data_IF_585818288267
#
_entry.id   IF_585818288267
#
_cell.length_a   1.000
_cell.length_b   1.000
_cell.length_c   1.000
_cell.angle_alpha   90.00
_cell.angle_beta   90.00
_cell.angle_gamma   90.00
#
_symmetry.space_group_name_H-M   'P 1'
#
loop_
_entity.id
_entity.type
_entity.pdbx_description
1 polymer ?
#
# COMPACT_ATOMS: atom_id res chain seq x y z
N UNK A 1 -2.26 -28.21 3.39
CA UNK A 1 -1.85 -27.37 3.01
C UNK A 1 -2.39 -26.28 2.85
N UNK A 2 -2.77 -25.01 3.64
CA UNK A 2 -3.50 -24.08 3.12
C UNK A 2 -2.57 -23.34 2.53
N UNK A 3 -2.63 -22.88 1.23
CA UNK A 3 -1.85 -22.01 0.55
C UNK A 3 -2.35 -20.47 0.95
N UNK A 4 -1.27 -19.69 1.84
CA UNK A 4 -1.97 -18.35 2.10
C UNK A 4 -1.61 -17.69 0.66
N UNK A 5 -2.52 -17.08 0.37
CA UNK A 5 -2.58 -16.30 -1.02
C UNK A 5 -2.71 -14.79 -0.23
N UNK A 6 -1.15 -14.51 -0.23
CA UNK A 6 -1.37 -13.15 0.58
C UNK A 6 -2.24 -12.17 -0.27
N UNK A 7 -2.72 -11.53 0.53
CA UNK A 7 -3.63 -10.03 -0.22
C UNK A 7 -2.68 -9.41 -0.35
N UNK A 8 -1.25 -9.05 -0.76
CA UNK A 8 -0.73 -8.28 -0.62
C UNK A 8 -1.02 -7.19 -0.98
N UNK A 9 -1.17 -5.45 -0.10
CA UNK A 9 -1.03 -4.89 -0.34
C UNK A 9 0.10 -4.60 -1.61
N UNK A 10 0.15 -4.57 -2.83
CA UNK A 10 1.28 -4.53 -3.57
C UNK A 10 2.91 -3.92 -3.38
N UNK A 11 2.86 -4.52 -2.32
CA UNK A 11 4.36 -4.37 -2.10
C UNK A 11 5.05 -5.55 -2.68
N UNK A 12 5.65 -5.71 -3.69
CA UNK A 12 6.47 -6.51 -4.77
C UNK A 12 7.46 -7.02 -3.88
N UNK A 13 7.17 -8.19 -2.71
CA UNK A 13 8.25 -8.96 -2.52
C UNK A 13 8.78 -9.66 -3.57
N UNK A 14 9.93 -9.51 -4.14
CA UNK A 14 10.73 -10.51 -4.95
C UNK A 14 11.48 -11.03 -4.00
N UNK A 15 11.43 -12.36 -4.58
CA UNK A 15 12.75 -13.55 -3.93
C UNK A 15 12.23 -13.70 -2.48
N UNK A 16 11.57 -15.29 -1.69
CA UNK A 16 12.50 -15.72 -0.83
C UNK A 16 12.36 -17.01 -1.35
N UNK A 17 13.90 -17.60 -1.88
CA UNK A 17 13.97 -19.00 -2.15
C UNK A 17 13.45 -19.89 -0.69
N UNK A 18 13.31 -21.24 -1.39
CA UNK A 18 13.00 -21.94 -0.34
C UNK A 18 13.74 -22.98 0.36
N UNK A 19 14.22 -22.81 1.49
CA UNK A 19 14.91 -23.72 2.36
C UNK A 19 13.99 -24.53 3.33
N UNK A 20 14.29 -25.54 3.36
CA UNK A 20 13.78 -26.60 4.76
C UNK A 20 13.82 -26.01 5.40
N UNK A 21 12.26 -26.43 6.33
CA UNK A 21 12.12 -25.91 8.04
C UNK A 21 12.26 -27.14 8.79
N UNK A 22 13.14 -27.90 9.59
CA UNK A 22 13.02 -29.00 10.11
C UNK A 22 12.44 -28.70 11.46
N UNK A 23 11.12 -29.86 11.80
CA UNK A 23 10.13 -29.34 12.85
C UNK A 23 11.20 -29.25 14.20
N UNK A 24 10.85 -28.92 15.39
CA UNK A 24 11.42 -29.06 16.24
C UNK A 24 10.08 -28.84 17.34
N UNK A 25 9.92 -29.32 18.42
CA UNK A 25 8.88 -29.44 19.20
C UNK A 25 8.35 -28.46 20.69
N UNK A 26 6.78 -28.86 20.26
CA UNK A 26 6.04 -28.10 21.44
C UNK A 26 6.49 -27.30 22.95
N UNK A 27 7.02 -26.29 22.72
CA UNK A 27 7.49 -25.68 24.35
C UNK A 27 6.08 -26.04 25.18
N UNK A 28 6.09 -26.54 26.42
CA UNK A 28 5.04 -26.34 27.67
C UNK A 28 4.89 -25.09 28.13
N UNK A 29 3.62 -24.54 28.16
CA UNK A 29 2.55 -23.12 29.29
C UNK A 29 3.81 -23.25 30.24
N UNK A 30 3.88 -21.95 30.77
CA UNK A 30 4.30 -21.43 31.52
C UNK A 30 3.10 -19.78 31.72
N UNK A 31 2.50 -20.37 32.39
CA UNK A 31 1.67 -18.91 33.18
C UNK A 31 2.78 -17.87 34.05
N UNK A 32 3.19 -16.76 33.36
CA UNK A 32 3.72 -15.38 34.33
C UNK A 32 2.89 -14.54 33.97
N UNK A 33 2.33 -13.88 34.62
CA UNK A 33 1.95 -12.57 34.49
C UNK A 33 2.86 -11.82 35.60
N UNK A 34 3.29 -10.78 34.25
CA UNK A 34 4.63 -9.95 34.32
C UNK A 34 4.45 -8.82 33.33
N UNK A 35 3.95 -7.51 34.29
CA UNK A 35 3.59 -6.47 32.69
C UNK A 35 4.99 -5.96 32.19
N UNK A 36 5.08 -5.94 30.97
CA UNK A 36 6.02 -6.14 29.99
C UNK A 36 5.94 -4.27 29.79
N UNK A 37 6.70 -3.68 29.97
CA UNK A 37 6.57 -2.16 29.32
C UNK A 37 8.32 -2.15 28.49
N UNK A 38 7.36 -3.15 27.28
CA UNK A 38 8.43 -3.44 25.89
C UNK A 38 6.97 -2.69 24.88
N UNK A 39 7.85 -2.43 23.58
CA UNK A 39 6.64 -1.97 22.52
C UNK A 39 5.71 -2.63 22.05
N UNK A 40 5.15 -2.35 22.38
CA UNK A 40 4.22 -3.15 21.61
C UNK A 40 3.37 -3.90 20.33
N UNK A 41 3.59 -5.19 20.44
CA UNK A 41 3.64 -5.63 18.88
C UNK A 41 2.32 -5.21 17.22
N UNK A 42 2.48 -5.69 16.58
CA UNK A 42 1.34 -5.14 15.40
C UNK A 42 -0.08 -5.76 15.82
N UNK A 43 0.41 -7.16 16.40
CA UNK A 43 -1.11 -7.63 17.22
C UNK A 43 -1.63 -6.64 17.98
N UNK A 44 -0.93 -6.68 19.34
CA UNK A 44 -1.07 -5.76 20.53
C UNK A 44 -1.42 -4.24 20.38
N UNK A 45 -1.04 -4.06 19.60
CA UNK A 45 -1.40 -2.23 18.68
C UNK A 45 -3.25 -2.09 18.10
N UNK A 46 -3.53 -3.46 17.88
CA UNK A 46 -5.07 -3.85 17.19
C UNK A 46 -5.81 -4.96 18.34
N UNK A 47 -5.65 -4.62 19.64
CA UNK A 47 -6.65 -5.46 20.10
C UNK A 47 -7.64 -4.50 20.75
N UNK A 48 -8.66 -4.23 20.69
CA UNK A 48 -9.97 -3.32 20.57
C UNK A 48 -9.81 -2.76 22.28
N UNK A 49 -10.40 -1.85 22.58
CA UNK A 49 -10.95 -1.28 23.75
C UNK A 49 -11.92 -1.39 24.01
N UNK A 50 -12.44 -1.89 25.35
CA UNK A 50 -13.62 -2.28 25.57
C UNK A 50 -14.92 -1.19 25.28
N UNK A 51 -14.24 0.39 25.26
CA UNK A 51 -15.28 1.41 25.15
C UNK A 51 -15.01 2.16 23.82
N UNK A 52 -16.27 2.37 23.42
CA UNK A 52 -16.61 3.03 21.85
C UNK A 52 -16.51 4.59 22.11
N UNK A 53 -15.49 5.32 21.39
CA UNK A 53 -15.38 6.65 22.33
C UNK A 53 -16.79 7.38 21.09
N UNK A 54 -16.48 6.90 19.76
CA UNK A 54 -17.13 7.92 18.54
C UNK A 54 -17.57 6.86 17.47
N UNK A 55 -19.11 7.01 17.02
CA UNK A 55 -19.25 6.31 16.02
C UNK A 55 -20.09 7.07 14.67
N UNK A 56 -19.89 6.67 13.60
CA UNK A 56 -20.22 7.30 12.26
C UNK A 56 -20.70 6.30 11.71
N UNK A 57 -22.11 6.62 10.93
CA UNK A 57 -22.86 6.05 9.71
C UNK A 57 -23.38 6.56 8.36
N UNK A 58 -22.63 6.01 7.32
CA UNK A 58 -22.37 6.43 5.99
C UNK A 58 -23.50 5.90 5.47
N UNK A 59 -24.77 6.77 4.32
CA UNK A 59 -25.91 6.31 3.89
C UNK A 59 -24.91 4.99 2.75
N UNK A 60 -24.11 4.68 2.16
CA UNK A 60 -23.42 3.99 1.46
C UNK A 60 -23.40 2.41 2.38
N UNK A 61 -23.60 2.58 3.90
CA UNK A 61 -23.24 1.16 4.60
C UNK A 61 -22.21 0.96 5.18
N UNK A 62 -21.07 2.16 4.91
CA UNK A 62 -19.94 2.38 5.69
C UNK A 62 -20.09 2.89 7.33
N UNK A 63 -19.35 2.17 7.97
CA UNK A 63 -19.66 2.45 9.51
C UNK A 63 -18.18 2.38 9.98
N UNK A 64 -17.83 4.05 10.81
CA UNK A 64 -16.78 3.55 11.69
C UNK A 64 -16.98 3.83 13.11
N UNK A 65 -16.25 2.75 13.79
CA UNK A 65 -16.39 3.03 15.68
C UNK A 65 -14.76 3.62 16.15
N UNK A 66 -14.53 4.57 16.30
CA UNK A 66 -13.23 5.06 17.40
C UNK A 66 -13.28 4.43 18.86
N UNK A 67 -12.01 3.51 18.84
CA UNK A 67 -11.79 2.93 20.18
C UNK A 67 -10.76 3.98 20.69
N UNK A 68 -9.83 4.49 19.85
CA UNK A 68 -9.13 5.80 20.14
C UNK A 68 -9.14 7.19 19.15
N UNK A 69 -9.60 8.25 19.70
CA UNK A 69 -9.15 9.17 18.70
C UNK A 69 -7.78 10.06 18.83
N UNK A 70 -7.27 10.15 17.59
CA UNK A 70 -6.07 10.98 17.40
C UNK A 70 -6.08 12.45 17.39
N UNK A 71 -4.80 13.06 17.90
CA UNK A 71 -4.91 13.90 17.89
C UNK A 71 -4.09 15.02 16.84
N UNK A 72 -3.38 13.92 16.10
CA UNK A 72 -2.38 13.99 14.74
C UNK A 72 -3.56 15.21 13.57
N UNK A 73 -2.78 15.17 12.63
CA UNK A 73 -3.28 15.98 11.46
C UNK A 73 -4.85 14.99 11.01
N UNK A 74 -5.45 16.12 10.39
CA UNK A 74 -6.51 14.93 9.80
C UNK A 74 -5.61 14.02 8.17
N UNK A 75 -6.10 13.25 8.12
CA UNK A 75 -5.83 12.21 6.86
C UNK A 75 -6.39 12.62 5.62
N UNK A 76 -5.35 13.06 4.51
CA UNK A 76 -5.95 13.72 3.23
C UNK A 76 -5.19 12.66 1.96
N UNK A 77 -6.02 13.21 0.91
CA UNK A 77 -5.99 12.36 -0.35
C UNK A 77 -4.61 12.43 -1.19
N UNK A 78 -3.71 11.27 -1.55
CA UNK A 78 -2.46 11.84 -2.19
C UNK A 78 -1.68 11.82 -1.02
N UNK A 79 -1.65 11.59 0.43
CA UNK A 79 -0.67 11.47 1.14
C UNK A 79 -0.50 10.30 1.37
N UNK A 80 0.80 9.73 2.12
CA UNK A 80 1.44 8.60 2.88
C UNK A 80 1.50 8.62 3.82
N UNK A 81 0.70 7.68 4.45
CA UNK A 81 0.97 7.51 6.24
C UNK A 81 1.43 6.25 6.28
N UNK A 82 1.79 5.65 7.74
CA UNK A 82 1.80 4.64 8.59
C UNK A 82 0.78 3.82 8.90
N UNK A 83 0.40 2.55 8.57
CA UNK A 83 -0.91 1.74 9.03
C UNK A 83 -0.28 0.72 9.60
N UNK A 84 -1.21 0.49 11.09
CA UNK A 84 -1.25 -1.08 11.37
C UNK A 84 -2.71 -1.25 11.48
N UNK A 85 -3.03 -2.26 10.22
CA UNK A 85 -4.15 -3.03 10.31
C UNK A 85 -4.20 -4.69 10.34
N UNK A 86 -5.79 -4.99 10.40
CA UNK A 86 -6.06 -6.14 10.59
C UNK A 86 -7.54 -6.42 9.82
N UNK A 87 -7.45 -7.31 8.78
CA UNK A 87 -9.06 -7.54 8.21
C UNK A 87 -9.30 -8.70 8.45
N UNK A 88 -10.69 -8.60 8.75
CA UNK A 88 -11.94 -10.17 9.07
C UNK A 88 -12.52 -9.91 8.12
N UNK A 89 -13.59 -11.05 7.57
CA UNK A 89 -14.55 -11.36 7.47
C UNK A 89 -15.99 -11.53 8.46
N UNK A 90 -17.02 -11.38 7.35
CA UNK A 90 -17.77 -11.34 8.90
C UNK A 90 -18.36 -12.64 9.93
N UNK A 91 -17.38 -13.36 9.30
CA UNK A 91 -17.48 -14.93 10.33
C UNK A 91 -16.11 -14.94 11.23
N UNK A 92 -15.91 -13.74 11.72
CA UNK A 92 -14.26 -13.82 11.93
C UNK A 92 -13.13 -14.14 11.72
N UNK A 93 -13.10 -14.83 10.72
CA UNK A 93 -11.63 -15.12 10.10
C UNK A 93 -10.81 -14.19 9.56
N UNK A 94 -9.74 -14.31 10.16
CA UNK A 94 -8.80 -13.24 9.62
C UNK A 94 -8.02 -13.21 8.15
N UNK A 95 -8.31 -12.50 7.46
CA UNK A 95 -7.67 -12.76 6.19
C UNK A 95 -6.34 -11.89 5.32
N UNK A 96 -5.95 -10.92 6.31
CA UNK A 96 -5.10 -9.71 5.94
C UNK A 96 -4.97 -8.72 7.19
N UNK A 97 -3.03 -8.77 7.17
CA UNK A 97 -2.82 -8.04 8.36
C UNK A 97 -1.69 -7.85 8.53
N UNK A 98 -1.29 -6.47 9.02
CA UNK A 98 0.56 -6.25 9.40
C UNK A 98 1.22 -7.77 10.12
N UNK A 99 0.57 -8.61 10.85
CA UNK A 99 1.13 -9.02 11.40
C UNK A 99 1.47 -10.82 10.50
N UNK A 100 0.82 -10.74 9.50
CA UNK A 100 0.94 -11.90 8.11
C UNK A 100 2.33 -11.61 7.56
N UNK A 101 2.74 -10.08 7.79
CA UNK A 101 4.14 -9.51 7.08
C UNK A 101 5.10 -9.29 7.94
N UNK A 102 4.91 -9.43 9.36
CA UNK A 102 5.88 -9.31 10.69
C UNK A 102 6.26 -8.19 10.51
N UNK A 103 5.46 -6.73 10.16
CA UNK A 103 6.26 -5.74 10.05
C UNK A 103 4.67 -4.85 10.78
N UNK A 104 5.07 -3.98 11.70
CA UNK A 104 4.59 -3.10 12.80
C UNK A 104 3.87 -1.89 12.10
N UNK A 105 4.10 -1.76 10.99
CA UNK A 105 3.98 -0.55 10.18
C UNK A 105 4.07 -0.53 8.98
N UNK A 106 3.06 -0.11 7.98
CA UNK A 106 3.22 -0.48 6.58
C UNK A 106 2.99 1.04 5.86
N UNK A 107 3.44 1.54 5.12
CA UNK A 107 3.20 2.40 4.28
C UNK A 107 1.85 2.24 3.37
N UNK A 108 1.20 3.22 3.53
CA UNK A 108 -0.70 3.34 2.57
C UNK A 108 -0.32 5.06 1.98
N UNK A 109 -0.94 4.65 0.91
CA UNK A 109 -1.18 5.88 -0.17
C UNK A 109 -3.07 6.11 -0.18
N UNK A 110 -3.66 7.59 0.31
CA UNK A 110 -4.37 7.56 0.28
C UNK A 110 -5.03 8.24 -0.50
N UNK A 111 -6.20 7.38 -1.07
CA UNK A 111 -6.98 8.17 -2.49
C UNK A 111 -7.07 7.50 -4.12
N UNK A 112 -5.75 6.30 -4.01
CA UNK A 112 -5.49 5.74 -5.14
C UNK A 112 -6.06 4.30 -5.50
N UNK A 113 -6.99 4.26 -4.40
CA UNK A 113 -8.14 2.83 -4.67
C UNK A 113 -6.91 1.07 -4.20
N UNK A 114 -5.43 1.74 -3.58
CA UNK A 114 -4.57 0.64 -3.45
C UNK A 114 -5.39 -0.80 -2.81
N UNK A 115 -6.55 -0.63 -2.13
CA UNK A 115 -6.87 -1.53 -1.62
C UNK A 115 -8.74 -1.61 -2.00
N UNK A 116 -9.19 -0.72 -1.52
CA UNK A 116 -10.93 -0.62 -2.61
C UNK A 116 -11.18 1.36 -2.20
N UNK A 117 -11.69 1.35 -2.71
CA UNK A 117 -12.66 2.82 -2.44
C UNK A 117 -13.33 2.60 -0.98
N UNK A 118 -13.58 2.05 -0.50
CA UNK A 118 -13.85 2.12 0.87
C UNK A 118 -12.78 2.50 1.85
N UNK A 119 -11.67 2.21 2.13
CA UNK A 119 -10.59 2.53 2.42
C UNK A 119 -10.10 3.75 2.28
N UNK A 120 -10.36 3.92 1.40
CA UNK A 120 -10.15 5.85 1.25
C UNK A 120 -11.25 6.62 1.72
N UNK A 121 -12.08 6.38 1.02
CA UNK A 121 -12.95 6.92 2.30
C UNK A 121 -13.58 6.52 4.00
N UNK A 122 -13.20 5.64 4.23
CA UNK A 122 -12.50 5.32 5.50
C UNK A 122 -11.61 6.22 6.43
N UNK A 123 -10.77 6.41 5.33
CA UNK A 123 -9.24 6.60 5.95
C UNK A 123 -9.41 8.10 6.09
N UNK A 124 -10.34 8.88 5.18
CA UNK A 124 -10.30 10.18 5.06
C UNK A 124 -11.36 11.52 5.84
N UNK A 125 -11.89 9.86 6.83
CA UNK A 125 -12.63 10.74 8.20
C UNK A 125 -11.36 10.26 9.30
N UNK A 126 -10.45 10.46 9.11
CA UNK A 126 -9.81 9.32 10.41
C UNK A 126 -8.57 10.80 10.47
N UNK A 127 -7.87 11.12 11.92
CA UNK A 127 -6.71 11.60 11.92
C UNK A 127 -5.41 10.62 12.36
N UNK A 128 -4.29 11.44 12.55
CA UNK A 128 -2.95 10.69 12.94
C UNK A 128 -3.45 10.11 14.75
N UNK A 129 -2.83 8.79 14.58
CA UNK A 129 -3.39 8.25 15.57
C UNK A 129 -4.67 7.96 16.45
N UNK A 130 -5.29 7.66 14.93
CA UNK A 130 -7.34 7.12 15.54
C UNK A 130 -6.94 5.48 15.31
N UNK A 131 -7.75 4.66 16.07
CA UNK A 131 -7.49 3.68 16.40
C UNK A 131 -8.73 3.30 15.96
N UNK A 132 -9.52 2.25 15.30
CA UNK A 132 -10.61 2.36 14.76
C UNK A 132 -11.38 0.86 14.00
N UNK A 133 -12.28 0.36 14.37
CA UNK A 133 -12.63 -0.97 13.45
C UNK A 133 -13.83 0.17 12.75
N UNK A 134 -13.66 -0.75 11.05
CA UNK A 134 -14.16 0.09 9.85
C UNK A 134 -15.08 -1.17 8.76
N UNK A 135 -16.29 -1.00 9.15
CA UNK A 135 -17.12 -2.25 8.58
C UNK A 135 -17.26 -1.59 7.28
N UNK A 136 -16.73 -2.16 6.19
CA UNK A 136 -16.72 -2.25 4.98
C UNK A 136 -18.34 -3.23 4.26
N UNK A 137 -18.91 -2.82 4.08
CA UNK A 137 -20.11 -3.92 2.58
C UNK A 137 -19.68 -4.11 1.44
N UNK A 138 -19.92 -5.24 1.32
CA UNK A 138 -18.91 -5.84 -0.01
C UNK A 138 -18.68 -4.82 -1.16
N UNK A 139 -20.13 -4.09 -1.74
CA UNK A 139 -19.78 -2.60 -2.55
C UNK A 139 -18.57 -1.78 -2.53
N UNK A 140 -18.13 -1.92 -1.19
CA UNK A 140 -17.33 -0.73 -1.24
C UNK A 140 -15.59 -1.51 -0.81
N UNK A 141 -15.94 -2.82 -0.50
CA UNK A 141 -15.02 -3.83 -0.37
C UNK A 141 -13.84 -4.14 -1.89
N UNK A 142 -14.77 -5.60 -1.81
CA UNK A 142 -14.30 -6.33 -3.21
C UNK A 142 -15.50 -6.27 -4.38
N UNK A 143 -16.56 -6.17 -3.76
CA UNK A 143 -17.89 -6.41 -4.44
C UNK A 143 -18.30 -8.08 -4.62
N UNK A 144 -17.99 -8.56 -6.19
CA UNK A 144 -18.29 -9.70 -6.32
C UNK A 144 -16.97 -10.45 -6.71
N UNK A 145 -15.58 -9.76 -6.14
CA UNK A 145 -14.42 -10.26 -7.09
C UNK A 145 -14.19 -11.01 -5.62
N UNK A 146 -13.99 -12.74 -6.03
CA UNK A 146 -13.35 -13.67 -5.14
C UNK A 146 -11.87 -13.78 -4.63
N UNK A 147 -11.58 -14.19 -3.66
CA UNK A 147 -10.14 -14.81 -3.44
C UNK A 147 -10.25 -16.42 -2.96
N UNK A 148 -10.08 -17.34 -4.28
CA UNK A 148 -10.47 -19.15 -3.93
C UNK A 148 -9.86 -19.07 -2.72
N UNK A 149 -10.51 -19.97 -1.89
CA UNK A 149 -10.15 -20.52 -0.41
C UNK A 149 -9.98 -19.47 0.74
N UNK A 150 -10.31 -18.44 0.33
CA UNK A 150 -10.12 -17.18 1.59
C UNK A 150 -11.30 -15.87 1.46
N UNK A 151 -11.70 -15.78 0.33
CA UNK A 151 -12.61 -14.31 0.35
C UNK A 151 -13.90 -14.80 -0.67
N UNK A 152 -14.99 -14.90 0.04
CA UNK A 152 -16.35 -15.34 -0.48
C UNK A 152 -16.56 -14.09 -1.81
N UNK A 153 -17.50 -14.32 -2.41
CA UNK A 153 -17.80 -12.92 -3.32
C UNK A 153 -18.89 -12.33 -2.19
N UNK A 154 -18.94 -10.95 -2.69
CA UNK A 154 -19.82 -10.24 -1.89
C UNK A 154 -19.67 -10.12 -0.43
N UNK A 155 -18.43 -10.55 -0.15
CA UNK A 155 -18.16 -10.44 1.27
C UNK A 155 -17.69 -8.98 1.80
N UNK A 156 -18.65 -8.63 2.87
CA UNK A 156 -18.01 -7.57 3.87
C UNK A 156 -17.02 -7.68 4.31
N UNK A 157 -16.14 -6.92 4.90
CA UNK A 157 -14.83 -6.26 5.29
C UNK A 157 -14.83 -5.77 6.99
N UNK A 158 -14.64 -6.35 7.67
CA UNK A 158 -14.25 -5.27 8.88
C UNK A 158 -12.89 -5.59 9.45
N UNK A 159 -12.34 -3.95 9.52
CA UNK A 159 -10.78 -3.73 9.71
C UNK A 159 -10.56 -2.86 10.90
N UNK A 160 -9.66 -3.34 11.89
CA UNK A 160 -9.11 -2.80 12.55
C UNK A 160 -8.12 -2.03 12.15
N UNK A 161 -8.04 -0.69 12.40
CA UNK A 161 -7.07 -0.15 11.64
C UNK A 161 -6.42 1.16 12.60
N UNK A 162 -5.54 1.56 12.82
CA UNK A 162 -4.45 2.39 13.46
C UNK A 162 -3.64 3.09 12.55
N UNK A 163 -3.90 4.70 12.70
CA UNK A 163 -3.40 5.39 11.84
C UNK A 163 -2.01 5.69 12.17
N UNK A 164 -0.68 5.91 11.68
CA UNK A 164 0.43 6.04 12.29
C UNK A 164 1.06 7.36 11.87
N UNK A 165 2.08 8.17 11.88
CA UNK A 165 2.64 9.21 10.99
C UNK A 165 2.23 9.34 9.94
N UNK A 166 2.35 10.61 9.20
CA UNK A 166 2.59 10.83 7.73
C UNK A 166 3.71 10.37 7.20
N UNK A 167 4.17 10.14 5.99
CA UNK A 167 5.26 9.52 5.57
C UNK A 167 5.57 10.93 4.74
N UNK A 168 6.47 11.92 4.62
CA UNK A 168 6.61 12.78 3.66
C UNK A 168 7.72 12.24 2.56
N UNK A 169 7.15 12.69 1.19
CA UNK A 169 8.32 12.00 0.22
C UNK A 169 9.79 12.62 0.43
N UNK A 170 10.47 11.78 -0.02
CA UNK A 170 11.72 11.64 0.31
C UNK A 170 12.30 12.72 -0.65
N UNK A 171 12.12 13.01 -2.28
CA UNK A 171 12.48 13.99 -3.04
C UNK A 171 10.53 14.44 -3.71
N UNK A 172 11.12 15.92 -3.93
CA UNK A 172 9.89 16.35 -4.79
C UNK A 172 10.27 17.24 -6.00
N UNK A 173 10.23 16.95 -7.23
CA UNK A 173 10.82 17.65 -8.44
C UNK A 173 9.41 18.47 -9.26
N UNK A 174 9.36 19.35 -9.59
CA UNK A 174 8.19 19.92 -10.34
C UNK A 174 6.61 19.58 -9.93
N UNK A 175 6.32 19.12 -8.34
CA UNK A 175 5.11 18.80 -8.12
C UNK A 175 5.20 17.28 -8.22
N UNK A 176 5.94 16.58 -8.71
CA UNK A 176 6.02 15.37 -8.70
C UNK A 176 6.67 14.79 -7.48
N UNK A 177 6.38 13.89 -6.86
CA UNK A 177 6.38 13.73 -5.37
C UNK A 177 6.79 11.70 -5.41
N UNK A 178 7.57 12.01 -4.66
CA UNK A 178 8.86 10.88 -4.58
C UNK A 178 8.77 9.94 -3.25
N UNK A 179 8.41 8.62 -2.90
CA UNK A 179 8.44 7.93 -2.32
C UNK A 179 9.89 6.87 -2.35
N UNK A 180 11.00 6.83 -1.66
CA UNK A 180 11.66 5.96 -1.42
C UNK A 180 11.32 4.97 -0.44
N UNK A 181 11.00 3.82 -0.51
CA UNK A 181 10.20 2.98 0.41
C UNK A 181 11.27 1.86 1.02
N UNK A 182 12.40 1.41 -0.18
CA UNK A 182 13.67 0.17 0.36
C UNK A 182 14.90 0.93 -0.72
N UNK A 183 15.82 1.77 0.13
CA UNK A 183 17.00 2.43 -0.66
C UNK A 183 17.93 1.09 0.06
N UNK A 184 19.02 1.05 -1.76
CA UNK A 184 19.44 0.30 -1.78
C UNK A 184 21.02 1.11 -1.41
N UNK A 185 21.58 0.90 -0.17
CA UNK A 185 22.33 2.07 0.26
C UNK A 185 23.68 1.73 -0.40
N UNK A 186 24.53 0.49 -0.16
CA UNK A 186 25.52 -0.20 -1.18
C UNK A 186 25.36 -0.08 -2.28
N UNK A 187 24.11 0.52 -3.39
CA UNK A 187 24.53 0.48 -4.74
C UNK A 187 24.65 1.46 -5.04
N UNK A 188 25.57 1.58 -6.19
CA UNK A 188 25.90 2.35 -6.21
C UNK A 188 25.32 3.30 -7.99
N UNK A 189 25.13 2.39 -8.51
CA UNK A 189 24.28 2.51 -10.10
C UNK A 189 23.47 2.85 -9.86
N UNK A 190 22.94 4.53 -10.58
CA UNK A 190 22.48 5.07 -10.95
C UNK A 190 21.80 5.57 -12.49
N UNK A 191 20.44 5.47 -12.42
CA UNK A 191 19.91 6.36 -13.69
C UNK A 191 20.13 7.65 -13.82
N UNK A 192 20.88 7.90 -14.98
CA UNK A 192 20.91 9.10 -15.61
C UNK A 192 19.95 9.41 -16.73
N UNK A 193 19.83 10.43 -17.18
CA UNK A 193 18.90 10.97 -18.43
C UNK A 193 19.32 10.24 -19.79
N UNK A 194 20.52 9.65 -19.96
CA UNK A 194 20.42 8.68 -21.33
C UNK A 194 20.95 7.26 -20.83
N UNK A 195 20.50 7.07 -19.30
CA UNK A 195 20.54 5.35 -18.95
C UNK A 195 19.30 4.53 -19.87
N UNK A 196 19.79 3.35 -20.11
CA UNK A 196 18.14 2.59 -20.16
C UNK A 196 18.09 1.95 -19.01
N UNK A 197 16.67 1.58 -18.63
CA UNK A 197 15.77 1.39 -17.75
C UNK A 197 15.39 -0.03 -17.58
N UNK A 198 15.52 -1.05 -16.89
CA UNK A 198 14.13 -1.67 -16.40
C UNK A 198 13.59 -1.73 -15.36
N UNK A 199 12.46 -1.92 -15.55
CA UNK A 199 11.54 -1.91 -13.90
C UNK A 199 9.86 -2.80 -14.07
N UNK A 200 9.85 -3.61 -12.76
CA UNK A 200 8.27 -3.99 -12.47
C UNK A 200 7.93 -2.56 -11.98
N UNK A 201 6.60 -2.48 -12.09
CA UNK A 201 5.67 -1.55 -12.16
C UNK A 201 3.99 -2.00 -12.20
N UNK A 202 3.80 -1.14 -11.00
CA UNK A 202 1.90 -0.67 -11.27
C UNK A 202 1.46 0.77 -11.17
N UNK A 203 0.92 0.58 -12.48
CA UNK A 203 0.19 2.19 -12.11
C UNK A 203 -1.14 2.47 -12.25
N UNK A 204 -1.70 3.49 -12.12
CA UNK A 204 -3.10 3.64 -11.87
C UNK A 204 -3.27 5.14 -11.34
N UNK A 205 -4.53 5.42 -11.59
CA UNK A 205 -5.37 7.24 -11.52
C UNK A 205 -6.44 6.76 -10.61
N UNK A 206 -6.67 7.86 -9.91
CA UNK A 206 -8.24 7.50 -9.68
C UNK A 206 -9.03 7.40 -9.99
N UNK A 207 -9.56 7.11 -11.39
CA UNK A 207 -10.57 6.97 -12.31
C UNK A 207 -10.28 5.57 -12.09
N UNK A 208 -9.34 4.88 -12.76
CA UNK A 208 -8.55 4.07 -13.32
C UNK A 208 -7.59 2.91 -12.42
N UNK A 209 -7.62 2.96 -11.32
CA UNK A 209 -6.66 2.15 -9.89
C UNK A 209 -5.42 1.37 -10.86
N UNK A 210 -6.19 0.63 -11.54
CA UNK A 210 -5.44 -0.54 -12.39
C UNK A 210 -5.54 -0.31 -13.70
N UNK A 211 -5.02 0.84 -13.88
CA UNK A 211 -4.69 0.77 -15.39
C UNK A 211 -3.42 0.07 -16.32
N UNK A 212 -2.33 -0.39 -15.66
CA UNK A 212 -1.61 -1.54 -16.19
C UNK A 212 -0.35 -2.16 -15.14
N UNK A 213 -0.10 -2.85 -15.05
CA UNK A 213 0.79 -3.84 -14.19
C UNK A 213 1.85 -4.83 -14.87
N UNK A 214 2.89 -4.46 -14.57
CA UNK A 214 4.09 -5.55 -15.31
C UNK A 214 4.34 -6.91 -15.16
N UNK A 215 3.67 -7.04 -13.89
CA UNK A 215 4.19 -7.93 -12.49
C UNK A 215 3.04 -8.98 -13.13
N UNK A 216 1.62 -8.82 -13.43
CA UNK A 216 0.72 -9.48 -14.12
C UNK A 216 1.14 -10.13 -15.53
N UNK A 217 2.21 -9.75 -16.04
CA UNK A 217 2.86 -10.08 -17.18
C UNK A 217 4.26 -11.14 -17.09
N UNK A 218 4.78 -10.70 -15.98
CA UNK A 218 5.83 -11.18 -15.18
C UNK A 218 7.00 -10.73 -16.05
N UNK A 219 6.74 -10.11 -16.65
CA UNK A 219 7.89 -8.87 -17.69
C UNK A 219 8.39 -7.98 -17.22
N UNK A 220 10.14 -7.19 -17.42
CA UNK A 220 9.73 -5.86 -16.77
C UNK A 220 9.72 -5.09 -17.84
N UNK A 221 9.15 -3.56 -17.75
CA UNK A 221 9.14 -2.67 -18.65
C UNK A 221 10.49 -2.00 -18.81
N UNK A 222 10.80 -1.98 -20.27
CA UNK A 222 12.48 -1.81 -20.55
C UNK A 222 12.09 -0.26 -21.55
N UNK A 223 12.71 0.82 -21.19
CA UNK A 223 12.82 2.12 -21.94
C UNK A 223 14.43 2.80 -21.64
N UNK A 224 14.28 3.74 -22.72
CA UNK A 224 15.69 4.52 -22.24
C UNK A 224 14.95 5.71 -22.15
N UNK A 225 15.77 6.53 -20.90
CA UNK A 225 15.32 7.67 -19.94
C UNK A 225 15.19 8.99 -21.46
N UNK A 226 16.06 8.87 -22.97
CA UNK A 226 15.56 9.86 -23.59
C UNK A 226 14.08 9.50 -24.38
N UNK A 227 13.56 8.40 -24.57
CA UNK A 227 12.33 7.99 -24.73
C UNK A 227 10.93 9.25 -24.78
N UNK A 228 10.90 9.75 -26.05
CA UNK A 228 9.67 10.78 -26.37
C UNK A 228 8.08 10.38 -25.44
N UNK A 229 7.74 8.95 -25.20
CA UNK A 229 6.85 8.35 -24.70
C UNK A 229 6.29 8.38 -23.44
N UNK A 230 7.53 8.75 -22.64
CA UNK A 230 7.78 8.44 -21.19
C UNK A 230 7.19 9.86 -20.38
N UNK A 231 6.13 9.87 -19.78
CA UNK A 231 5.63 10.75 -18.81
C UNK A 231 6.43 11.67 -18.08
N UNK A 232 6.70 13.24 -18.71
CA UNK A 232 7.14 13.95 -18.21
C UNK A 232 7.98 14.25 -16.57
N UNK A 233 6.69 13.46 -15.28
CA UNK A 233 7.06 13.71 -14.25
C UNK A 233 7.65 12.38 -13.85
N UNK A 234 7.25 11.17 -14.67
CA UNK A 234 8.09 9.84 -14.25
C UNK A 234 9.74 10.02 -14.67
N UNK A 235 9.51 10.45 -15.69
CA UNK A 235 11.45 10.69 -16.30
C UNK A 235 11.89 11.00 -15.16
N UNK A 236 11.45 12.48 -14.73
CA UNK A 236 12.19 13.32 -13.53
C UNK A 236 12.41 12.63 -12.38
N UNK A 237 11.28 12.12 -11.86
CA UNK A 237 11.31 11.17 -10.75
C UNK A 237 12.81 10.22 -10.59
N UNK A 238 12.79 9.14 -12.11
CA UNK A 238 13.87 8.41 -12.03
C UNK A 238 15.24 8.79 -12.11
N UNK A 239 15.56 10.18 -12.37
CA UNK A 239 16.92 10.85 -12.43
C UNK A 239 17.35 11.08 -10.51
N UNK A 240 18.50 10.05 -10.48
CA UNK A 240 19.41 9.66 -9.98
C UNK A 240 18.90 8.92 -8.55
N UNK A 241 17.85 8.18 -9.19
CA UNK A 241 16.98 6.88 -8.45
C UNK A 241 18.71 5.64 -8.91
N UNK A 242 18.23 4.65 -7.67
CA UNK A 242 19.30 3.78 -7.93
C UNK A 242 19.17 2.20 -8.48
N UNK A 243 19.73 1.52 -8.80
CA UNK A 243 19.54 -0.09 -9.40
C UNK A 243 18.81 -0.54 -7.85
N UNK A 244 17.70 -1.47 -7.78
CA UNK A 244 17.10 -2.09 -6.78
C UNK A 244 16.08 -1.04 -6.10
N UNK A 245 16.26 0.25 -6.04
CA UNK A 245 15.46 1.13 -5.69
C UNK A 245 13.80 0.53 -5.76
N UNK A 246 13.02 0.55 -4.53
CA UNK A 246 11.29 0.36 -4.43
C UNK A 246 10.92 1.85 -4.23
N UNK A 247 10.36 2.41 -5.29
CA UNK A 247 9.82 3.79 -5.04
C UNK A 247 8.22 3.58 -5.34
N UNK A 248 7.71 4.68 -4.62
CA UNK A 248 6.19 5.27 -4.98
C UNK A 248 6.41 6.96 -5.60
N UNK A 249 5.70 6.68 -6.80
CA UNK A 249 5.58 8.33 -7.26
C UNK A 249 4.81 8.68 -7.37
N UNK A 250 3.91 9.90 -7.08
CA UNK A 250 2.78 10.41 -7.19
C UNK A 250 3.45 11.64 -8.65
N UNK A 251 2.84 11.42 -9.79
CA UNK A 251 2.80 12.70 -10.86
C UNK A 251 1.34 13.21 -11.06
N UNK A 252 1.73 14.84 -11.09
CA UNK A 252 0.77 15.81 -11.45
C UNK A 252 0.37 15.38 -12.21
N UNK A 253 -0.80 16.02 -12.69
CA UNK A 253 -1.57 16.18 -14.31
C UNK A 253 -1.51 16.80 -14.65
N UNK A 254 -0.30 18.08 -15.07
CA UNK A 254 0.30 19.42 -15.56
C UNK A 254 1.95 18.16 -16.23
N UNK A 255 1.93 17.32 -15.41
CA UNK A 255 3.76 16.39 -15.69
C UNK A 255 3.36 15.35 -16.24
N UNK A 256 1.80 15.27 -16.50
CA UNK A 256 1.31 13.71 -16.81
C UNK A 256 0.81 13.72 -18.06
N UNK A 257 -0.64 13.56 -18.37
CA UNK A 257 -1.27 14.14 -19.33
C UNK A 257 -2.07 14.67 -19.35
N UNK A 258 -2.22 16.02 -18.77
CA UNK A 258 -2.95 17.04 -18.26
C UNK A 258 -4.09 17.17 -18.42
N UNK A 259 -4.54 18.23 -19.12
CA UNK A 259 -5.92 18.73 -19.64
C UNK A 259 -6.96 17.42 -20.53
N UNK A 260 -5.85 16.65 -21.22
CA UNK A 260 -6.48 16.17 -22.34
C UNK A 260 -6.56 14.51 -21.81
N UNK A 261 -5.93 14.31 -20.58
CA UNK A 261 -6.14 12.95 -20.14
C UNK A 261 -5.50 11.83 -21.32
N UNK A 262 -5.49 10.66 -21.43
CA UNK A 262 -4.98 9.58 -22.30
C UNK A 262 -5.99 8.60 -22.78
N UNK A 263 -6.49 8.51 -23.70
CA UNK A 263 -7.69 7.89 -24.49
C UNK A 263 -8.81 7.70 -23.30
N UNK A 264 -9.38 6.55 -22.98
CA UNK A 264 -10.23 6.12 -21.82
C UNK A 264 -10.12 5.40 -20.44
N UNK A 265 -8.13 5.95 -20.57
CA UNK A 265 -7.44 5.10 -19.78
C UNK A 265 -7.13 6.12 -18.57
N UNK A 266 -7.28 7.47 -18.68
CA UNK A 266 -6.77 8.67 -17.78
C UNK A 266 -7.58 9.69 -18.11
N UNK A 267 -8.56 9.82 -17.11
CA UNK A 267 -9.12 11.77 -16.99
C UNK A 267 -8.45 12.46 -17.23
N UNK A 268 -9.29 13.45 -17.99
CA UNK A 268 -8.40 14.78 -17.62
C UNK A 268 -8.19 15.67 -16.39
N UNK A 269 -6.80 16.06 -15.79
CA UNK A 269 -6.67 16.78 -14.95
C UNK A 269 -6.43 15.10 -13.52
N UNK A 270 -6.40 14.50 -14.23
CA UNK A 270 -6.06 13.28 -13.08
C UNK A 270 -4.21 12.99 -12.90
N UNK A 271 -3.83 13.00 -11.25
CA UNK A 271 -2.46 12.65 -11.18
C UNK A 271 -2.00 11.08 -11.02
N UNK A 272 -0.97 11.12 -11.73
CA UNK A 272 -0.45 9.49 -11.79
C UNK A 272 0.17 8.63 -10.52
N UNK A 273 -0.30 7.56 -10.70
CA UNK A 273 0.30 6.85 -9.17
C UNK A 273 1.03 5.69 -9.91
N UNK A 274 2.66 5.77 -9.30
CA UNK A 274 3.47 4.53 -9.48
C UNK A 274 3.97 4.03 -8.45
N UNK A 275 3.90 2.92 -8.26
CA UNK A 275 4.59 1.65 -7.06
C UNK A 275 5.58 0.96 -8.43
N UNK A 276 6.88 1.00 -8.18
CA UNK A 276 7.88 1.06 -9.25
C UNK A 276 8.94 0.17 -8.21
N UNK A 277 9.57 -0.95 -8.81
CA UNK A 277 10.76 -1.72 -8.52
C UNK A 277 11.67 -1.69 -9.66
N UNK A 278 12.91 -1.08 -10.01
CA UNK A 278 14.27 -1.03 -10.35
C UNK A 278 14.93 -2.12 -10.75
N UNK A 279 14.72 -2.76 -11.55
CA UNK A 279 15.47 -4.12 -11.97
C UNK A 279 16.21 -4.25 -12.79
N UNK A 280 16.73 -3.06 -13.55
CA UNK A 280 18.17 -3.16 -14.35
C UNK A 280 18.57 -1.94 -14.68
N UNK A 281 19.61 -1.05 -14.71
CA UNK A 281 20.36 0.02 -15.23
C UNK A 281 21.59 0.17 -16.08
N UNK A 282 21.60 0.07 -17.31
CA UNK A 282 22.79 0.56 -18.10
C UNK A 282 23.05 -1.25 -18.54
N UNK A 283 21.84 -2.05 -18.67
CA UNK A 283 22.18 -3.65 -18.58
C UNK A 283 22.90 -4.25 -16.97
N UNK A 284 22.63 -3.94 -16.04
CA UNK A 284 22.99 -4.35 -14.85
C UNK A 284 21.52 -4.60 -14.15
N UNK A 285 21.99 -5.90 -13.56
CA UNK A 285 20.13 -6.23 -12.77
C UNK A 285 20.61 -6.62 -11.59
#
# INVERSE_FOLDING_TARGET
>A
MKKIVLLALVIGCAACSTEGVKKDPKPKKRKSETAQNGPKTAEQLLEPYKTVQAKKEFPNGLKIQWFEKGTGEAVKDGEVYEINYKVKLANGEVIDGNHLLKRDWLPFLVGFNMQSKGWDMAMTEMHVGDFTEVYLPANLARGREKIDGLVPPNSPNIIFLRIGKRIKPTKEVEGTRIWCLEEKKDEEVRISEKSSVGVHYFVGSKSNPRYDNSYQRNLPFRFHMDDFGLVPGFRKALINAKLHDKLWIIVPADQAYGKKGYLDLVDPNESMFYDLFITEVDGKD
#
